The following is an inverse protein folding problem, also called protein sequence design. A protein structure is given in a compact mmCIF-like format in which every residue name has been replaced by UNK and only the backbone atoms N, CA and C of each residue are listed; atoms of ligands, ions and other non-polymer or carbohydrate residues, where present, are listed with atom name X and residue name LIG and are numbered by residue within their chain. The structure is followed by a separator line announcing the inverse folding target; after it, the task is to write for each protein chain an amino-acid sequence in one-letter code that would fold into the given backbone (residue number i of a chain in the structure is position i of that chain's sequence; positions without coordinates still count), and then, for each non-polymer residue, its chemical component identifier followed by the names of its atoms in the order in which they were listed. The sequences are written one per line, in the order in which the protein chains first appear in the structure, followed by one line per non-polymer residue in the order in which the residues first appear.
data_IF_963308554413
#
_entry.id   IF_963308554413
#
_cell.length_a   1.000
_cell.length_b   1.000
_cell.length_c   1.000
_cell.angle_alpha   90.00
_cell.angle_beta   90.00
_cell.angle_gamma   90.00
#
_symmetry.space_group_name_H-M   'P 1'
#
loop_
_entity.id
_entity.type
_entity.pdbx_description
1 polymer ?
#
# COMPACT_ATOMS: atom_id res chain seq x y z
N UNK A 1 -10.78 -3.49 -17.57
CA UNK A 1 -11.31 -2.84 -16.55
C UNK A 1 -10.08 -3.72 -15.18
N UNK A 2 -9.01 -2.99 -14.62
CA UNK A 2 -8.09 -2.62 -13.78
C UNK A 2 -8.68 -3.10 -12.58
N UNK A 3 -7.89 -3.86 -11.72
CA UNK A 3 -8.02 -4.45 -10.12
C UNK A 3 -7.19 -2.89 -9.46
N UNK A 4 -7.31 -2.29 -8.47
CA UNK A 4 -6.78 -1.33 -7.32
C UNK A 4 -6.27 -2.22 -6.37
N UNK A 5 -5.34 -2.73 -5.87
CA UNK A 5 -4.38 -3.64 -5.09
C UNK A 5 -3.79 -2.69 -4.17
N UNK A 6 -4.34 -2.74 -2.91
CA UNK A 6 -3.71 -2.05 -1.41
C UNK A 6 -2.49 -3.21 -1.02
N UNK A 7 -1.23 -2.89 -1.13
CA UNK A 7 -0.34 -3.36 -0.78
C UNK A 7 0.37 -2.52 0.70
N UNK A 8 0.36 -3.18 1.88
CA UNK A 8 1.18 -2.52 3.18
C UNK A 8 1.64 -3.20 4.12
N UNK A 9 2.59 -2.89 4.77
CA UNK A 9 3.35 -3.23 5.71
C UNK A 9 2.28 -2.71 6.91
N UNK A 10 1.60 -3.25 8.28
CA UNK A 10 1.13 -2.95 9.18
C UNK A 10 1.45 -3.50 10.30
N UNK A 11 1.16 -3.12 11.67
CA UNK A 11 1.38 -3.92 13.30
C UNK A 11 0.00 -4.68 13.49
N UNK A 12 0.51 -5.15 14.30
CA UNK A 12 -0.80 -5.82 14.73
C UNK A 12 -2.22 -5.09 15.25
N UNK A 13 -1.37 -3.88 15.75
CA UNK A 13 -2.91 -2.76 16.00
C UNK A 13 -2.95 -1.57 14.90
N UNK A 14 -2.45 -2.36 13.18
CA UNK A 14 -3.04 -1.91 12.10
C UNK A 14 -1.99 -0.28 11.92
N UNK A 15 -0.68 0.00 12.37
CA UNK A 15 0.28 1.25 12.19
C UNK A 15 0.90 0.63 11.12
N UNK A 16 0.86 1.34 9.92
CA UNK A 16 1.42 1.92 8.33
C UNK A 16 2.61 2.61 8.48
N UNK A 17 2.68 3.66 9.69
CA UNK A 17 3.82 5.10 9.05
C UNK A 17 4.95 4.08 9.27
N UNK A 18 5.88 5.28 8.15
CA UNK A 18 7.49 4.52 8.05
C UNK A 18 7.57 3.34 8.04
N UNK A 19 7.37 2.15 7.57
CA UNK A 19 7.89 1.27 7.76
C UNK A 19 9.32 0.65 7.75
N UNK A 20 10.14 1.26 6.28
CA UNK A 20 11.23 0.85 5.82
C UNK A 20 12.40 2.17 6.38
N UNK A 21 12.06 2.80 7.17
CA UNK A 21 13.63 3.76 7.73
C UNK A 21 12.82 4.95 9.33
N UNK A 22 13.86 5.17 9.66
CA UNK A 22 13.73 6.16 10.80
C UNK A 22 13.26 7.55 10.49
N UNK A 23 13.73 7.93 9.09
CA UNK A 23 12.95 9.35 8.77
C UNK A 23 11.92 9.29 8.01
N UNK A 24 11.71 8.15 7.33
CA UNK A 24 10.79 7.94 5.99
C UNK A 24 9.65 8.98 6.22
N UNK A 25 8.98 8.62 7.50
CA UNK A 25 7.61 9.85 7.86
C UNK A 25 7.86 9.74 9.70
N UNK A 26 8.74 11.09 9.96
CA UNK A 26 8.03 11.32 11.32
C UNK A 26 7.52 12.59 11.71
N UNK A 27 6.08 12.60 11.36
CA UNK A 27 5.35 13.20 10.99
C UNK A 27 4.48 12.76 12.35
N UNK A 28 3.78 13.38 13.37
CA UNK A 28 3.12 13.61 14.29
C UNK A 28 4.27 13.01 15.60
N UNK A 29 5.04 13.47 15.47
CA UNK A 29 7.04 12.84 16.32
C UNK A 29 6.58 11.28 16.45
N UNK A 30 6.34 10.69 15.35
CA UNK A 30 6.43 9.43 15.61
C UNK A 30 8.07 8.90 15.53
N UNK A 31 8.14 7.88 16.21
CA UNK A 31 9.99 7.62 17.06
C UNK A 31 9.84 6.39 16.18
N UNK A 32 9.18 5.51 15.70
CA UNK A 32 9.25 4.16 15.50
C UNK A 32 9.97 3.80 13.70
N UNK A 33 10.20 4.63 13.57
CA UNK A 33 10.70 4.52 11.70
C UNK A 33 11.67 3.24 11.28
N UNK A 34 11.20 2.76 10.73
CA UNK A 34 11.98 1.65 10.40
C UNK A 34 11.77 0.02 10.71
N UNK A 35 10.80 0.04 11.23
CA UNK A 35 10.16 -0.71 12.40
C UNK A 35 10.15 -2.40 11.60
N UNK A 36 10.20 -2.58 10.17
CA UNK A 36 10.41 -4.15 9.39
C UNK A 36 11.57 -4.16 9.58
N UNK A 37 12.46 -3.37 9.79
CA UNK A 37 14.06 -3.79 9.33
C UNK A 37 14.83 -5.17 10.33
N UNK A 38 14.10 -5.22 11.26
CA UNK A 38 14.63 -6.27 12.06
C UNK A 38 13.98 -7.64 11.33
N UNK A 39 13.17 -7.71 10.66
CA UNK A 39 12.32 -8.84 10.30
C UNK A 39 12.90 -9.10 9.11
N UNK A 40 12.96 -8.35 8.05
CA UNK A 40 13.96 -8.42 6.97
C UNK A 40 15.06 -8.89 7.02
N UNK A 41 15.79 -8.34 7.88
CA UNK A 41 17.57 -8.84 8.09
C UNK A 41 17.11 -10.73 8.72
N UNK A 42 15.98 -10.83 8.96
CA UNK A 42 16.09 -12.67 9.37
C UNK A 42 14.80 -12.96 8.52
N UNK A 43 14.38 -13.24 7.13
CA UNK A 43 13.68 -13.36 6.41
C UNK A 43 14.08 -14.38 5.60
N UNK A 44 13.25 -16.04 5.87
CA UNK A 44 13.61 -17.05 5.04
C UNK A 44 13.77 -16.73 3.63
N UNK A 45 13.74 -17.85 2.93
CA UNK A 45 13.70 -17.92 1.35
C UNK A 45 12.64 -17.86 0.86
N UNK A 46 11.62 -18.56 1.80
CA UNK A 46 9.83 -18.54 1.63
C UNK A 46 9.19 -17.10 1.10
N UNK A 47 9.92 -16.43 2.76
CA UNK A 47 8.79 -14.63 2.56
C UNK A 47 10.02 -14.14 1.37
N UNK A 48 11.02 -14.30 0.79
CA UNK A 48 11.86 -13.46 -0.12
C UNK A 48 11.01 -14.02 -1.21
N UNK A 49 10.92 -15.12 -1.23
CA UNK A 49 9.77 -15.04 -3.21
C UNK A 49 8.71 -14.88 -2.81
N UNK A 50 7.71 -15.10 -1.95
CA UNK A 50 6.97 -14.13 -1.77
C UNK A 50 6.69 -12.70 -2.04
N UNK A 51 7.95 -12.16 -1.27
CA UNK A 51 8.39 -10.52 -1.32
C UNK A 51 8.36 -10.27 -3.06
N UNK A 52 8.91 -11.30 -3.47
CA UNK A 52 9.57 -10.71 -5.21
C UNK A 52 7.89 -10.92 -5.86
N UNK A 53 7.25 -11.61 -5.71
CA UNK A 53 5.87 -11.97 -5.90
C UNK A 53 5.32 -10.63 -5.77
N UNK A 54 5.17 -10.03 -4.85
CA UNK A 54 4.34 -8.71 -4.69
C UNK A 54 5.12 -7.79 -5.22
N UNK A 55 6.27 -7.99 -5.57
CA UNK A 55 7.39 -6.79 -5.98
C UNK A 55 7.38 -6.68 -7.74
N UNK A 56 6.39 -7.47 -8.52
CA UNK A 56 6.40 -7.45 -9.67
C UNK A 56 6.25 -6.47 -9.97
N UNK A 57 6.78 -5.86 -11.18
CA UNK A 57 6.43 -4.58 -11.80
C UNK A 57 5.09 -4.35 -12.41
N UNK A 58 4.64 -3.08 -11.89
CA UNK A 58 2.83 -2.97 -12.24
C UNK A 58 2.79 -1.60 -12.09
N UNK A 59 1.54 -0.64 -12.77
CA UNK A 59 1.34 0.51 -12.64
C UNK A 59 1.29 0.54 -11.43
N UNK A 60 2.00 1.43 -10.70
CA UNK A 60 1.75 2.36 -9.10
C UNK A 60 0.40 3.48 -9.07
N UNK A 61 -0.14 3.67 -8.48
CA UNK A 61 -1.05 4.70 -7.85
C UNK A 61 -0.91 5.31 -6.36
N UNK A 62 -0.27 6.55 -6.18
CA UNK A 62 0.66 6.97 -5.16
C UNK A 62 -0.22 8.23 -4.67
N UNK A 63 0.04 8.40 -3.63
CA UNK A 63 -0.49 10.03 -2.94
C UNK A 63 0.72 10.37 -2.89
N UNK A 64 1.01 11.75 -2.79
CA UNK A 64 2.17 12.87 -2.73
C UNK A 64 2.96 12.25 -1.74
N UNK A 65 3.13 12.17 -0.60
CA UNK A 65 3.86 11.82 0.31
C UNK A 65 4.85 10.93 0.00
N UNK A 66 4.24 9.28 -0.66
CA UNK A 66 4.77 8.14 -0.94
C UNK A 66 5.54 8.60 -2.19
N UNK A 67 4.81 9.56 -3.00
CA UNK A 67 6.00 9.67 -4.60
C UNK A 67 6.86 10.87 -4.14
N UNK A 68 7.13 11.39 -3.69
CA UNK A 68 8.44 12.09 -2.89
C UNK A 68 8.92 11.42 -2.00
N UNK A 69 8.76 10.52 -1.25
CA UNK A 69 9.63 9.77 -0.63
C UNK A 69 10.33 8.45 -1.78
N UNK A 70 9.14 7.74 -2.48
CA UNK A 70 9.66 6.81 -3.55
C UNK A 70 10.69 7.69 -4.70
N UNK A 71 10.06 9.11 -5.42
CA UNK A 71 10.95 9.50 -6.31
C UNK A 71 12.46 9.84 -6.16
N UNK A 72 12.30 10.23 -4.54
CA UNK A 72 14.13 10.33 -3.88
C UNK A 72 14.99 8.83 -4.10
N UNK A 73 14.14 7.79 -3.38
CA UNK A 73 14.99 6.74 -3.17
C UNK A 73 14.94 5.70 -4.96
N UNK A 74 13.80 5.69 -5.27
CA UNK A 74 13.64 4.03 -6.29
C UNK A 74 14.73 4.41 -7.54
N UNK A 75 14.57 5.64 -8.00
CA UNK A 75 15.36 5.71 -9.68
C UNK A 75 16.85 5.00 -9.10
N UNK A 76 17.07 5.44 -8.26
CA UNK A 76 18.91 5.25 -8.21
C UNK A 76 19.05 3.54 -7.25
N UNK A 77 18.26 3.04 -7.26
CA UNK A 77 18.07 1.29 -6.35
C UNK A 77 16.73 0.97 -7.21
N UNK A 78 16.99 0.38 -8.26
CA UNK A 78 15.97 -0.06 -9.45
C UNK A 78 16.34 -1.58 -9.42
N UNK A 79 17.78 -1.35 -9.37
CA UNK A 79 18.22 -3.35 -9.12
C UNK A 79 17.66 -4.10 -8.16
N UNK A 80 17.37 -3.22 -6.90
CA UNK A 80 16.01 -3.94 -5.70
C UNK A 80 14.66 -4.31 -5.98
N UNK A 81 14.03 -3.67 -7.44
CA UNK A 81 12.75 -3.16 -7.56
C UNK A 81 13.07 -3.29 -9.22
N UNK A 82 13.46 -4.51 -10.04
CA UNK A 82 13.26 -4.26 -11.46
C UNK A 82 12.35 -3.89 -11.99
N UNK A 83 12.04 -3.25 -13.04
CA UNK A 83 11.59 -2.64 -13.78
C UNK A 83 10.20 -1.49 -13.10
N UNK A 84 10.85 -1.00 -11.83
CA UNK A 84 10.29 -0.11 -11.58
C UNK A 84 9.91 1.67 -12.15
N UNK A 85 11.37 1.53 -12.70
CA UNK A 85 11.47 3.45 -13.52
C UNK A 85 10.49 2.81 -14.90
N UNK A 86 10.21 1.66 -15.26
CA UNK A 86 9.72 1.71 -16.27
C UNK A 86 7.87 1.48 -16.60
N UNK A 87 7.19 1.20 -14.85
CA UNK A 87 5.69 1.10 -14.97
C UNK A 87 5.56 3.05 -14.79
N UNK A 88 3.95 2.74 -15.16
CA UNK A 88 3.63 4.28 -14.92
C UNK A 88 3.42 4.35 -13.43
N UNK A 89 3.36 5.70 -12.72
CA UNK A 89 3.36 5.89 -11.36
C UNK A 89 2.31 7.31 -11.65
N UNK A 90 1.31 6.85 -11.00
CA UNK A 90 -0.15 7.93 -11.26
C UNK A 90 -0.31 8.86 -9.36
N UNK A 91 0.12 10.06 -10.04
CA UNK A 91 0.27 10.62 -8.58
C UNK A 91 -0.86 11.29 -8.17
N UNK A 92 -1.38 10.86 -7.20
CA UNK A 92 -2.60 11.88 -6.51
C UNK A 92 -2.12 12.78 -5.28
N UNK A 93 -2.54 14.07 -5.74
CA UNK A 93 -2.68 15.27 -4.51
C UNK A 93 -3.13 15.96 -5.09
N UNK A 94 -4.43 17.16 -4.11
CA UNK A 94 -4.75 18.03 -3.99
C UNK A 94 -4.29 19.41 -4.95
N UNK A 95 -2.92 19.32 -4.83
CA UNK A 95 -2.76 20.76 -5.67
C UNK A 95 -1.72 20.21 -6.68
N UNK A 96 -1.33 21.04 -7.89
CA UNK A 96 -0.03 20.38 -8.86
C UNK A 96 1.11 20.81 -8.36
N UNK A 97 2.15 19.39 -8.67
CA UNK A 97 3.24 19.66 -8.33
C UNK A 97 4.18 18.73 -9.32
N UNK A 98 5.34 19.37 -9.33
CA UNK A 98 6.20 19.05 -9.78
C UNK A 98 6.34 17.31 -10.20
N UNK A 99 6.75 16.57 -10.72
CA UNK A 99 7.23 15.15 -11.42
C UNK A 99 8.62 14.82 -11.35
N UNK A 100 9.22 14.57 -10.52
CA UNK A 100 10.71 14.06 -10.95
C UNK A 100 11.33 12.72 -11.23
N UNK A 101 10.24 12.06 -11.44
CA UNK A 101 10.40 10.08 -11.64
C UNK A 101 9.81 9.75 -12.74
N UNK A 102 10.69 9.68 -13.52
CA UNK A 102 10.17 9.22 -15.29
C UNK A 102 8.72 8.48 -15.27
N UNK A 103 8.13 8.39 -15.97
CA UNK A 103 7.08 7.97 -16.35
C UNK A 103 5.41 8.18 -15.29
N UNK A 104 5.61 8.79 -14.85
CA UNK A 104 5.19 9.62 -13.63
C UNK A 104 3.68 10.64 -14.95
N UNK A 105 2.96 10.46 -13.89
CA UNK A 105 1.48 11.32 -14.00
C UNK A 105 0.63 11.82 -13.37
N UNK A 106 -0.07 12.99 -13.40
CA UNK A 106 -0.35 13.98 -12.09
C UNK A 106 -2.15 13.97 -12.60
N UNK A 107 -2.45 13.24 -11.59
CA UNK A 107 -4.23 13.21 -11.28
C UNK A 107 -4.83 14.45 -9.80
N UNK A 108 -5.47 15.36 -10.08
CA UNK A 108 -5.00 16.70 -9.19
C UNK A 108 -6.52 17.28 -9.59
N UNK A 109 -7.21 18.17 -8.94
CA UNK A 109 -8.02 18.79 -9.33
C UNK A 109 -9.10 18.30 -8.44
N UNK A 110 -10.33 19.15 -8.68
CA UNK A 110 -11.68 19.26 -7.85
C UNK A 110 -12.19 17.31 -7.72
N UNK A 111 -12.25 16.37 -8.92
CA UNK A 111 -12.91 15.04 -9.18
C UNK A 111 -11.60 14.29 -9.14
N UNK A 112 -10.77 14.11 -8.06
CA UNK A 112 -9.93 12.76 -8.07
C UNK A 112 -10.73 11.48 -8.14
N UNK A 113 -11.64 11.17 -7.87
CA UNK A 113 -12.20 10.25 -7.77
C UNK A 113 -12.60 9.99 -8.78
N UNK A 114 -13.20 10.39 -9.97
CA UNK A 114 -13.76 10.39 -10.84
C UNK A 114 -12.59 9.85 -11.55
N UNK A 115 -11.48 10.78 -11.63
CA UNK A 115 -9.77 10.26 -12.18
C UNK A 115 -10.05 9.01 -12.26
N UNK A 116 -9.68 8.57 -10.87
CA UNK A 116 -9.47 7.24 -10.18
C UNK A 116 -10.38 6.20 -10.81
N UNK A 117 -11.62 6.45 -10.97
CA UNK A 117 -12.61 5.41 -11.73
C UNK A 117 -12.19 5.25 -13.24
N UNK A 118 -12.42 6.68 -13.83
CA UNK A 118 -11.93 6.16 -15.04
C UNK A 118 -10.75 5.45 -15.68
N UNK A 119 -9.42 5.53 -14.85
CA UNK A 119 -8.02 5.15 -14.64
C UNK A 119 -8.49 3.46 -14.41
N UNK A 120 -9.37 3.51 -13.53
CA UNK A 120 -9.24 1.70 -13.14
C UNK A 120 -10.44 1.17 -14.32
N UNK A 121 -11.48 1.75 -15.05
CA UNK A 121 -12.19 1.46 -15.80
C UNK A 121 -11.45 0.99 -16.94
N UNK A 122 -10.28 1.83 -17.64
CA UNK A 122 -9.66 1.15 -18.43
C UNK A 122 -8.72 -0.32 -18.94
N UNK A 123 -7.94 -0.44 -19.60
CA UNK A 123 -7.08 -1.28 -19.87
C UNK A 123 -5.63 -1.06 -19.46
N UNK A 124 -5.03 -2.43 -18.95
CA UNK A 124 -3.69 -2.29 -17.72
C UNK A 124 -3.72 -3.23 -17.27
N UNK A 125 -2.67 -3.62 -16.68
CA UNK A 125 -2.11 -3.45 -15.33
C UNK A 125 -2.78 -3.59 -14.21
N UNK A 126 -2.60 -4.11 -13.41
CA UNK A 126 -3.11 -3.68 -11.85
C UNK A 126 -2.62 -2.46 -11.48
N UNK A 127 -3.63 -1.68 -10.53
CA UNK A 127 -2.65 -0.52 -9.77
C UNK A 127 -2.34 -0.40 -7.90
N UNK A 128 -1.37 -0.50 -8.15
CA UNK A 128 -0.95 -1.18 -6.96
C UNK A 128 -0.38 0.31 -6.61
N UNK A 129 -1.19 0.11 -5.14
CA UNK A 129 -1.46 1.47 -4.24
C UNK A 129 -0.47 1.15 -2.81
N UNK A 130 1.02 1.60 -2.34
CA UNK A 130 1.77 1.71 -1.33
C UNK A 130 2.18 2.28 -0.80
N UNK A 131 1.79 2.37 1.06
CA UNK A 131 2.18 3.84 1.48
C UNK A 131 0.58 4.50 0.92
N UNK A 132 0.72 5.88 1.20
CA UNK A 132 -0.40 6.84 0.98
C UNK A 132 -1.30 6.50 2.07
N UNK A 133 -1.49 6.63 3.21
CA UNK A 133 -2.60 6.57 4.52
C UNK A 133 -3.63 7.56 3.76
N UNK A 134 -3.65 8.45 3.54
CA UNK A 134 -4.96 9.19 3.24
C UNK A 134 -5.32 8.78 2.14
N UNK A 135 -4.61 8.48 0.44
CA UNK A 135 -5.02 8.03 -0.45
C UNK A 135 -6.12 6.84 -0.04
N UNK A 136 -5.17 5.77 0.85
CA UNK A 136 -6.09 4.46 1.03
C UNK A 136 -7.62 4.92 1.48
N UNK A 137 -7.56 6.04 2.84
CA UNK A 137 -8.78 6.38 3.09
C UNK A 137 -9.84 6.84 2.12
N UNK A 138 -9.60 7.49 1.33
CA UNK A 138 -10.29 7.88 0.05
C UNK A 138 -10.90 6.71 -0.88
N UNK A 139 -9.62 5.92 -1.23
CA UNK A 139 -10.04 4.33 -1.99
C UNK A 139 -11.16 3.76 -1.13
N UNK A 140 -10.59 3.40 0.39
CA UNK A 140 -11.72 2.76 1.10
C UNK A 140 -13.45 3.09 1.21
N UNK A 141 -13.53 4.81 1.17
CA UNK A 141 -14.31 5.36 1.59
C UNK A 141 -15.50 5.13 0.00
N UNK A 142 -14.56 5.40 -1.00
CA UNK A 142 -15.82 5.39 -2.56
C UNK A 142 -15.15 3.40 -2.56
N UNK A 143 -15.30 3.17 -1.96
CA UNK A 143 -15.29 1.29 -2.28
C UNK A 143 -14.74 0.86 -3.71
N UNK A 144 -13.12 1.54 -3.70
CA UNK A 144 -12.57 0.91 -4.84
C UNK A 144 -11.64 0.40 -4.87
N UNK A 145 -10.87 -0.21 -3.56
CA UNK A 145 -9.98 -1.21 -3.41
C UNK A 145 -10.95 -2.49 -3.52
N UNK A 146 -10.09 -3.24 -4.70
CA UNK A 146 -10.20 -4.56 -4.83
C UNK A 146 -9.74 -6.21 -4.33
N UNK A 147 -8.25 -5.78 -3.60
CA UNK A 147 -7.75 -6.17 -3.38
C UNK A 147 -7.00 -5.91 -1.79
N UNK A 148 -6.38 -6.33 -0.72
CA UNK A 148 -5.61 -6.03 -0.07
C UNK A 148 -3.69 -7.38 0.00
N UNK A 149 -3.28 -6.82 -0.09
CA UNK A 149 -1.86 -7.48 -0.01
C UNK A 149 -1.04 -7.39 1.44
N UNK A 150 -1.65 -7.37 2.32
CA UNK A 150 -1.33 -6.93 3.83
C UNK A 150 0.48 -8.04 4.50
N UNK A 151 1.29 -7.26 5.05
CA UNK A 151 2.07 -7.71 5.57
C UNK A 151 1.77 -7.10 6.82
N UNK A 152 1.54 -7.91 7.75
CA UNK A 152 1.57 -8.05 9.26
C UNK A 152 2.63 -8.26 10.16
N UNK A 153 3.08 -7.30 10.34
CA UNK A 153 4.32 -7.48 11.28
C UNK A 153 3.77 -7.70 13.26
N UNK A 154 4.55 -8.60 13.54
CA UNK A 154 4.00 -9.16 15.00
C UNK A 154 4.65 -8.28 16.42
N UNK A 155 4.24 -7.00 16.00
CA UNK A 155 4.70 -6.06 17.11
C UNK A 155 3.47 -5.03 17.29
N UNK A 156 3.21 -4.04 18.31
CA UNK A 156 2.23 -3.19 18.96
C UNK A 156 3.06 -2.10 19.13
N UNK A 157 2.66 -0.90 18.28
CA UNK A 157 3.87 0.69 18.50
C UNK A 157 2.48 1.34 19.15
N UNK A 158 1.10 1.06 18.74
CA UNK A 158 0.23 2.43 20.11
C UNK A 158 -0.02 3.34 19.93
N UNK A 159 0.73 4.13 18.50
CA UNK A 159 1.30 5.48 17.90
C UNK A 159 1.85 4.98 16.66
N UNK A 160 0.60 6.25 15.84
CA UNK A 160 1.09 6.46 14.20
C UNK A 160 0.19 6.17 13.62
N UNK A 161 0.18 6.27 11.81
CA UNK A 161 -0.86 6.32 10.94
C UNK A 161 -1.31 5.34 10.66
N UNK A 162 -2.76 4.74 11.17
CA UNK A 162 -3.61 3.41 10.69
C UNK A 162 -4.12 3.24 9.12
N UNK A 163 -4.05 1.73 8.91
CA UNK A 163 -4.27 1.81 7.77
C UNK A 163 -5.96 1.24 7.64
N UNK A 164 -6.64 1.19 8.57
CA UNK A 164 -7.93 1.57 8.99
C UNK A 164 -8.04 2.51 9.65
N UNK A 165 -8.16 3.31 9.42
CA UNK A 165 -9.10 5.01 10.15
C UNK A 165 -10.46 4.86 10.73
N UNK A 166 -10.83 5.65 11.24
CA UNK A 166 -12.01 5.80 11.92
C UNK A 166 -13.24 6.28 10.77
N UNK A 167 -13.61 6.15 10.80
CA UNK A 167 -15.16 5.65 9.50
C UNK A 167 -14.82 4.84 8.30
N UNK A 168 -13.48 4.24 8.54
CA UNK A 168 -13.74 3.04 7.10
C UNK A 168 -14.88 2.51 6.78
N UNK A 169 -15.07 2.23 5.26
CA UNK A 169 -16.51 1.82 4.77
C UNK A 169 -16.48 -0.22 5.43
N UNK A 170 -17.56 -0.26 6.19
CA UNK A 170 -17.52 -1.45 6.47
C UNK A 170 -17.47 -2.56 4.90
N UNK A 171 -16.46 -3.54 4.98
CA UNK A 171 -16.15 -4.48 3.68
C UNK A 171 -15.72 -5.70 4.61
N UNK A 172 -16.43 -7.03 3.40
CA UNK A 172 -16.00 -8.14 3.48
C UNK A 172 -15.02 -8.77 2.61
N UNK A 173 -13.97 -9.00 2.61
CA UNK A 173 -12.66 -9.78 2.15
C UNK A 173 -12.74 -10.90 2.54
N UNK A 174 -12.35 -12.35 0.88
CA UNK A 174 -11.72 -13.30 1.53
C UNK A 174 -10.25 -13.25 0.96
N UNK A 175 -9.62 -14.16 2.09
CA UNK A 175 -8.23 -14.25 2.10
C UNK A 175 -8.29 -15.51 0.98
N UNK A 176 -7.39 -15.31 -0.18
CA UNK A 176 -6.83 -15.71 -1.09
C UNK A 176 -5.70 -16.46 -0.97
N UNK A 177 -4.56 -15.92 -0.75
CA UNK A 177 -3.18 -16.45 -0.39
C UNK A 177 -2.65 -15.99 0.85
N UNK A 178 -2.18 -16.92 1.73
CA UNK A 178 -1.11 -16.48 3.03
C UNK A 178 0.44 -17.19 3.13
N UNK A 179 1.28 -16.62 3.81
CA UNK A 179 2.19 -17.18 4.16
C UNK A 179 2.14 -16.57 5.56
N UNK A 180 3.13 -17.36 6.68
CA UNK A 180 3.38 -17.02 8.27
C UNK A 180 4.84 -17.58 7.94
N UNK A 181 6.01 -16.26 7.74
CA UNK A 181 7.34 -16.37 8.13
C UNK A 181 7.73 -17.52 9.58
N UNK A 182 9.39 -17.89 9.31
CA UNK A 182 9.65 -17.87 10.80
C UNK A 182 9.71 -17.47 12.02
N UNK A 183 9.85 -16.17 11.24
CA UNK A 183 9.88 -15.06 12.47
C UNK A 183 8.56 -14.68 12.70
N UNK A 184 8.01 -14.84 12.37
CA UNK A 184 6.22 -14.84 12.90
C UNK A 184 5.45 -13.35 11.77
N UNK A 185 6.08 -12.99 10.91
CA UNK A 185 5.35 -11.82 9.56
C UNK A 185 4.07 -13.03 9.07
N UNK A 186 3.03 -12.56 8.97
CA UNK A 186 1.93 -13.01 8.26
C UNK A 186 1.67 -11.72 6.96
N UNK A 187 2.01 -12.62 5.84
CA UNK A 187 1.66 -11.96 4.42
C UNK A 187 0.24 -12.89 4.28
N UNK A 188 -0.76 -12.25 3.90
CA UNK A 188 -1.80 -12.70 3.35
C UNK A 188 -3.02 -11.59 2.28
N UNK A 189 -3.04 -12.24 1.14
CA UNK A 189 -4.02 -11.61 0.06
C UNK A 189 -5.34 -11.93 0.54
N UNK A 190 -6.13 -10.57 0.25
CA UNK A 190 -7.41 -10.45 0.71
C UNK A 190 -8.20 -10.23 -0.95
N UNK A 191 -9.16 -10.91 -1.32
CA UNK A 191 -10.02 -9.95 -2.30
C UNK A 191 -11.51 -9.79 -1.93
N UNK A 192 -11.80 -8.70 -2.68
CA UNK A 192 -13.34 -7.90 -2.00
C UNK A 192 -14.28 -8.88 -2.19
N UNK A 193 -15.23 -9.16 -1.23
CA UNK A 193 -16.17 -10.68 -1.02
C UNK A 193 -17.43 -9.84 -0.64
N UNK A 194 -17.85 -8.53 -1.02
CA UNK A 194 -19.14 -7.77 -0.71
C UNK A 194 -19.14 -7.13 0.43
N UNK A 195 -20.69 -7.36 0.99
CA UNK A 195 -20.63 -6.33 2.24
C UNK A 195 -20.41 -7.29 3.51
N UNK A 196 -20.52 -6.39 4.18
CA UNK A 196 -20.34 -7.27 6.13
C UNK A 196 -21.51 -7.96 6.20
N UNK A 197 -21.54 -9.43 6.76
CA UNK A 197 -23.04 -10.03 7.11
C UNK A 197 -22.69 -9.80 8.45
N UNK A 198 -23.83 -10.02 9.11
CA UNK A 198 -23.86 -10.13 10.50
C UNK A 198 -24.83 -11.35 10.82
N UNK A 199 -24.88 -11.80 11.99
CA UNK A 199 -25.60 -12.44 12.92
C UNK A 199 -25.47 -13.36 14.18
N UNK A 200 -26.14 -14.18 14.94
CA UNK A 200 -26.07 -14.34 16.06
C UNK A 200 -25.75 -15.94 16.00
N UNK A 201 -24.49 -15.99 16.93
CA UNK A 201 -23.78 -17.35 17.31
C UNK A 201 -24.49 -17.82 18.00
N UNK A 202 -25.50 -19.11 17.61
CA UNK A 202 -26.10 -19.99 18.09
C UNK A 202 -25.56 -20.78 19.52
#
# INVERSE_FOLDING_TARGET
MRKIVLQEFITLDGIMQAPGGPEEDASNSFKYGGWTAPYFSQADDEAGEFMQKHMAPTDLLLGKKTYEIFADYWPDHADMWPGINDVTKYVVCDEPMELTWQNSELITGDDIVTHIKELKSGDGSILKVIGSGNLAQTLFKNDLVDEMWLMTFPIVLGTGKRLFAEGTMPAAFTMTESLVTSNGVIFANYSRAGEVKTGTVG
#
